data_IF_980583724670
#
_entry.id   IF_980583724670
#
_cell.length_a   1.000
_cell.length_b   1.000
_cell.length_c   1.000
_cell.angle_alpha   90.00
_cell.angle_beta   90.00
_cell.angle_gamma   90.00
#
_symmetry.space_group_name_H-M   'P 1'
#
loop_
_entity.id
_entity.type
_entity.pdbx_description
1 polymer ?
#
# COMPACT_ATOMS: atom_id res chain seq x y z
N UNK A 1 3.23 14.50 -7.65
CA UNK A 1 4.83 14.38 -8.31
C UNK A 1 4.55 12.72 -8.49
N UNK A 2 5.16 12.59 -10.09
CA UNK A 2 6.27 11.34 -9.99
C UNK A 2 7.74 10.73 -9.99
N UNK A 3 8.09 10.03 -9.25
CA UNK A 3 9.62 9.47 -8.66
C UNK A 3 9.73 9.40 -10.57
N UNK A 4 11.11 9.20 -10.40
CA UNK A 4 11.76 8.88 -11.98
C UNK A 4 13.06 8.20 -11.64
N UNK A 5 13.50 7.56 -12.45
CA UNK A 5 15.34 7.42 -11.93
C UNK A 5 16.16 8.70 -12.22
N UNK A 6 15.90 9.50 -12.78
CA UNK A 6 16.72 10.91 -12.57
C UNK A 6 16.65 11.24 -10.76
N UNK A 7 14.79 11.25 -10.84
CA UNK A 7 14.33 11.93 -9.08
C UNK A 7 13.81 11.22 -8.70
N UNK A 8 14.48 10.00 -7.60
CA UNK A 8 13.64 9.00 -6.92
C UNK A 8 12.99 9.80 -5.77
N UNK A 9 13.26 10.94 -5.52
CA UNK A 9 12.84 11.36 -4.03
C UNK A 9 11.50 12.54 -4.52
N UNK A 10 11.66 12.85 -5.75
CA UNK A 10 10.22 13.95 -6.19
C UNK A 10 9.01 14.00 -5.36
N UNK A 11 8.45 12.58 -5.30
CA UNK A 11 7.09 12.34 -4.02
C UNK A 11 7.73 13.48 -3.42
N UNK A 12 8.76 12.72 -2.39
CA UNK A 12 8.76 13.56 -1.06
C UNK A 12 9.05 14.55 -0.58
N UNK A 13 10.13 15.72 -1.90
CA UNK A 13 10.31 16.99 -2.18
C UNK A 13 8.67 18.11 -2.18
N UNK A 14 8.06 17.20 -3.11
CA UNK A 14 6.58 17.48 -3.56
C UNK A 14 5.60 17.59 -2.30
N UNK A 15 5.33 16.61 -1.69
CA UNK A 15 4.25 16.25 -0.37
C UNK A 15 4.73 17.11 0.61
N UNK A 16 5.94 17.82 0.89
CA UNK A 16 6.45 18.12 2.30
C UNK A 16 5.46 19.88 2.25
N UNK A 17 4.48 20.18 1.69
CA UNK A 17 3.51 21.27 1.76
C UNK A 17 2.37 20.87 1.94
N UNK A 18 1.29 21.42 3.11
CA UNK A 18 -0.07 21.30 3.21
C UNK A 18 -0.78 21.63 1.85
N UNK A 19 -0.69 22.16 1.01
CA UNK A 19 -1.79 22.19 -0.27
C UNK A 19 -1.39 21.28 -1.07
N UNK A 20 -0.17 20.67 -0.85
CA UNK A 20 0.46 18.82 -1.92
C UNK A 20 0.21 18.14 -1.34
N UNK A 21 -0.05 17.96 0.29
CA UNK A 21 -0.75 17.22 0.35
C UNK A 21 -2.04 16.93 0.61
N UNK A 22 -3.12 17.87 0.69
CA UNK A 22 -4.31 17.51 0.40
C UNK A 22 -4.88 17.26 -0.93
N UNK A 23 -3.63 17.93 -2.14
CA UNK A 23 -3.71 17.15 -3.33
C UNK A 23 -3.48 15.75 -3.32
N UNK A 24 -2.52 15.37 -2.91
CA UNK A 24 -2.54 13.56 -2.64
C UNK A 24 -3.93 13.20 -1.79
N UNK A 25 -4.12 13.71 -0.72
CA UNK A 25 -5.58 13.31 -0.23
C UNK A 25 -6.87 13.19 -0.75
N UNK A 26 -6.87 14.67 -1.97
CA UNK A 26 -8.00 14.68 -2.92
C UNK A 26 -8.00 13.23 -4.21
N UNK A 27 -6.79 12.96 -4.51
CA UNK A 27 -6.93 11.78 -5.44
C UNK A 27 -7.11 10.73 -4.34
N UNK A 28 -6.38 10.44 -2.84
CA UNK A 28 -6.87 9.25 -2.82
C UNK A 28 -8.48 8.87 -2.62
N UNK A 29 -9.04 10.50 -2.13
CA UNK A 29 -10.20 10.26 -1.79
C UNK A 29 -11.62 10.04 -2.98
N UNK A 30 -11.17 9.88 -4.09
CA UNK A 30 -12.36 9.81 -5.46
C UNK A 30 -12.13 8.21 -5.17
N UNK A 31 -11.58 7.73 -4.65
CA UNK A 31 -11.88 6.02 -3.89
C UNK A 31 -13.00 5.67 -3.23
N UNK A 32 -13.48 6.83 -2.74
CA UNK A 32 -14.41 6.96 -1.71
C UNK A 32 -16.15 7.55 -2.13
N UNK A 33 -16.82 7.12 -1.82
CA UNK A 33 -18.34 7.25 -2.21
C UNK A 33 -18.70 8.41 -1.74
N UNK A 34 -18.00 9.45 -0.80
CA UNK A 34 -18.04 10.34 -0.26
C UNK A 34 -18.87 11.59 -1.39
N UNK A 35 -19.95 11.98 -0.52
CA UNK A 35 -20.79 12.67 -1.30
C UNK A 35 -19.57 14.36 -1.31
N UNK A 36 -19.96 14.71 -0.34
CA UNK A 36 -19.24 15.80 0.21
C UNK A 36 -17.97 15.34 1.98
N UNK A 37 -16.64 16.16 1.52
CA UNK A 37 -15.77 16.12 2.70
C UNK A 37 -15.32 17.88 2.56
N UNK A 38 -14.73 17.85 4.16
CA UNK A 38 -13.63 18.97 4.08
C UNK A 38 -12.56 18.43 5.39
N UNK A 39 -11.05 18.73 4.87
CA UNK A 39 -10.45 18.91 5.54
C UNK A 39 -10.22 19.44 6.95
N UNK A 40 -10.36 18.70 7.80
CA UNK A 40 -9.27 19.55 8.96
C UNK A 40 -8.46 19.19 9.73
N UNK A 41 -7.32 20.34 9.04
CA UNK A 41 -5.85 19.91 9.33
C UNK A 41 -5.42 20.03 11.13
N UNK A 42 -5.83 21.13 11.69
CA UNK A 42 -5.05 21.05 13.03
C UNK A 42 -5.60 19.60 13.49
N UNK A 43 -6.99 19.32 13.39
CA UNK A 43 -7.30 18.10 14.06
C UNK A 43 -7.09 16.78 13.31
N UNK A 44 -6.08 16.92 12.10
CA UNK A 44 -5.56 15.87 10.84
C UNK A 44 -6.53 14.43 10.86
N UNK A 45 -7.85 15.32 10.48
CA UNK A 45 -8.98 14.49 10.18
C UNK A 45 -9.63 14.94 8.63
N UNK A 46 -10.55 14.19 8.31
CA UNK A 46 -11.32 14.40 6.98
C UNK A 46 -12.64 14.33 7.22
N UNK A 47 -13.48 15.12 7.75
CA UNK A 47 -15.21 15.25 7.57
C UNK A 47 -15.84 15.03 6.33
N UNK A 48 -16.69 13.78 6.44
CA UNK A 48 -17.51 13.52 5.24
C UNK A 48 -18.38 13.14 5.36
N UNK A 49 -19.68 13.47 4.58
CA UNK A 49 -20.98 12.94 4.26
C UNK A 49 -21.10 11.60 3.35
N UNK A 50 -21.57 10.76 3.32
CA UNK A 50 -22.12 9.44 2.58
C UNK A 50 -23.28 9.10 2.87
N UNK A 51 -23.88 8.18 1.79
CA UNK A 51 -25.16 7.65 2.06
C UNK A 51 -25.16 6.16 2.38
N UNK A 52 -25.28 5.65 3.30
CA UNK A 52 -25.40 4.53 4.01
C UNK A 52 -26.44 3.38 2.53
N UNK A 53 -26.43 2.16 3.30
CA UNK A 53 -26.74 1.06 2.34
C UNK A 53 -28.78 1.34 2.19
N UNK A 54 -29.33 2.19 3.48
CA UNK A 54 -30.86 2.46 3.79
C UNK A 54 -30.82 3.22 2.56
N UNK A 55 -29.91 4.44 2.39
CA UNK A 55 -30.51 5.68 1.05
C UNK A 55 -30.20 7.00 2.33
N UNK A 56 -29.71 6.69 3.44
CA UNK A 56 -29.64 7.59 4.00
C UNK A 56 -28.40 8.33 4.63
N UNK A 57 -28.39 10.09 4.92
CA UNK A 57 -27.02 10.56 4.43
C UNK A 57 -26.64 10.36 5.72
N UNK A 58 -25.35 10.18 6.03
CA UNK A 58 -24.49 9.70 7.53
C UNK A 58 -23.44 10.64 7.78
N UNK A 59 -22.95 10.79 8.43
CA UNK A 59 -21.65 11.87 8.51
C UNK A 59 -20.39 10.67 9.10
N UNK A 60 -19.12 11.26 8.80
CA UNK A 60 -18.35 10.42 9.37
C UNK A 60 -17.07 10.93 9.55
N UNK A 61 -15.98 10.25 10.11
CA UNK A 61 -14.47 11.14 10.07
C UNK A 61 -13.41 10.08 9.81
N UNK A 62 -12.29 10.71 9.55
CA UNK A 62 -11.33 9.58 9.02
C UNK A 62 -10.07 10.77 9.27
N UNK A 63 -9.17 9.28 9.78
CA UNK A 63 -7.78 10.29 10.44
C UNK A 63 -7.33 10.41 8.81
N UNK A 64 -6.40 11.41 8.36
CA UNK A 64 -5.55 11.61 7.07
C UNK A 64 -4.37 10.88 7.12
N UNK A 65 -3.82 10.29 8.61
CA UNK A 65 -2.77 9.50 8.23
C UNK A 65 -2.98 7.98 7.59
N UNK A 66 -4.38 7.73 7.81
CA UNK A 66 -4.70 6.44 7.74
C UNK A 66 -5.42 6.12 6.20
N UNK A 67 -4.81 7.82 4.94
CA UNK A 67 -5.47 7.73 4.08
C UNK A 67 -3.98 7.73 3.35
N UNK A 68 -2.95 8.87 3.99
CA UNK A 68 -1.74 9.08 3.37
C UNK A 68 -1.01 7.89 3.43
N UNK A 69 -1.07 7.08 4.62
CA UNK A 69 0.21 5.89 4.62
C UNK A 69 0.58 5.11 3.78
N UNK A 70 -0.85 4.67 3.38
CA UNK A 70 -0.77 3.57 2.34
C UNK A 70 0.18 4.13 0.82
N UNK A 71 -0.28 5.21 0.36
CA UNK A 71 0.31 6.22 -0.13
C UNK A 71 2.23 6.42 -0.23
N UNK A 72 2.22 6.88 0.89
CA UNK A 72 3.45 6.91 1.52
C UNK A 72 4.22 6.14 1.37
N UNK A 73 4.02 4.20 1.45
CA UNK A 73 4.66 3.37 1.77
C UNK A 73 4.75 2.87 0.33
N UNK A 74 3.76 3.17 -0.59
CA UNK A 74 4.15 2.91 -2.12
C UNK A 74 5.25 3.88 -2.17
N UNK A 75 5.63 5.13 -2.42
CA UNK A 75 6.12 6.01 -2.61
C UNK A 75 7.58 5.70 -2.24
N UNK A 76 7.98 4.92 -0.75
CA UNK A 76 9.10 4.63 -0.27
C UNK A 76 9.89 3.63 -1.04
N UNK A 77 8.96 2.49 -1.43
CA UNK A 77 9.59 1.41 -2.19
C UNK A 77 9.56 1.73 -3.56
N UNK A 78 8.70 2.50 -4.21
CA UNK A 78 9.14 3.32 -6.02
C UNK A 78 10.43 3.93 -5.66
N UNK A 79 10.53 4.64 -4.48
CA UNK A 79 12.05 5.67 -4.00
C UNK A 79 13.17 4.41 -4.11
N UNK A 80 12.91 3.59 -3.40
CA UNK A 80 14.30 2.65 -3.19
C UNK A 80 14.58 1.48 -4.66
N UNK A 81 13.59 1.06 -5.38
CA UNK A 81 13.87 0.38 -6.53
C UNK A 81 14.10 1.29 -7.32
N UNK A 82 13.98 2.31 -7.89
CA UNK A 82 14.41 3.57 -8.45
C UNK A 82 15.85 3.61 -8.22
N UNK A 83 16.37 4.09 -7.29
CA UNK A 83 17.79 4.68 -6.03
C UNK A 83 18.53 2.85 -6.71
N UNK A 84 17.99 1.53 -6.66
CA UNK A 84 18.39 0.94 -6.94
C UNK A 84 18.89 0.03 -8.27
N UNK A 85 18.13 0.49 -9.08
CA UNK A 85 18.06 0.40 -10.75
C UNK A 85 19.37 1.26 -10.85
N UNK A 86 19.27 2.71 -10.89
CA UNK A 86 20.48 3.78 -10.73
C UNK A 86 21.89 2.81 -10.33
N UNK A 87 21.80 2.90 -8.80
CA UNK A 87 23.05 2.00 -8.93
C UNK A 87 23.44 1.09 -9.53
N UNK A 88 23.14 0.02 -10.30
CA UNK A 88 23.18 -1.12 -10.60
C UNK A 88 23.78 -0.57 -12.37
N UNK A 89 23.32 0.38 -12.73
CA UNK A 89 23.55 0.54 -14.28
C UNK A 89 24.56 1.65 -13.85
N UNK A 90 25.42 2.30 -12.86
CA UNK A 90 26.26 3.52 -12.55
C UNK A 90 27.51 2.92 -12.34
N UNK A 91 28.83 3.76 -13.08
CA UNK A 91 29.86 3.30 -12.38
C UNK A 91 29.98 3.58 -10.81
N UNK A 92 31.17 2.87 -10.57
CA UNK A 92 31.47 3.16 -8.56
C UNK A 92 31.71 4.77 -8.14
N UNK A 93 32.54 5.87 -9.18
CA UNK A 93 32.54 7.07 -8.35
C UNK A 93 31.23 7.74 -9.33
N UNK A 94 30.23 7.50 -9.57
CA UNK A 94 29.25 7.81 -10.11
C UNK A 94 28.20 7.37 -8.80
N UNK A 95 28.12 6.21 -8.67
CA UNK A 95 27.22 5.84 -7.63
C UNK A 95 27.44 6.56 -5.77
N UNK A 96 28.39 7.23 -6.23
CA UNK A 96 29.24 7.53 -4.74
C UNK A 96 28.26 8.80 -4.51
N UNK A 97 28.49 9.78 -5.99
CA UNK A 97 28.18 10.90 -5.67
C UNK A 97 26.61 10.95 -6.11
N UNK A 98 26.06 9.98 -6.77
CA UNK A 98 24.74 9.51 -6.49
C UNK A 98 24.02 9.25 -5.52
N UNK A 99 24.34 8.30 -4.56
CA UNK A 99 24.00 8.32 -2.94
C UNK A 99 24.03 9.32 -1.87
N UNK A 100 25.31 10.60 -2.47
CA UNK A 100 25.47 11.64 -1.28
C UNK A 100 24.45 13.00 -2.01
N UNK A 101 24.26 12.61 -3.50
CA UNK A 101 23.22 13.80 -3.74
C UNK A 101 21.36 13.28 -3.18
N UNK A 102 21.10 11.92 -3.28
CA UNK A 102 20.21 11.26 -2.70
C UNK A 102 20.27 11.34 -1.11
N UNK A 103 21.13 11.34 -0.47
CA UNK A 103 21.09 11.37 1.81
C UNK A 103 21.06 13.20 1.37
N UNK A 104 21.83 14.29 0.93
CA UNK A 104 20.94 15.57 0.70
C UNK A 104 20.01 16.05 0.33
N UNK A 105 19.65 15.45 -0.50
CA UNK A 105 18.30 15.47 -0.60
C UNK A 105 17.23 15.36 0.50
N UNK A 106 17.22 14.45 1.36
CA UNK A 106 16.64 13.77 2.70
C UNK A 106 16.66 14.91 3.30
N UNK A 107 18.34 15.32 3.54
CA UNK A 107 18.67 15.81 4.74
C UNK A 107 17.93 17.62 4.64
N UNK A 108 17.91 18.24 2.80
CA UNK A 108 16.95 19.04 2.62
C UNK A 108 15.67 18.64 2.72
N UNK A 109 15.04 17.85 2.78
CA UNK A 109 13.69 17.70 2.76
C UNK A 109 13.23 17.89 4.49
N UNK A 110 14.16 17.52 5.23
CA UNK A 110 14.17 17.04 7.04
C UNK A 110 14.38 18.51 7.45
N UNK A 111 15.68 19.14 6.95
CA UNK A 111 15.90 20.52 7.41
C UNK A 111 14.98 21.69 7.01
N UNK A 112 14.78 21.70 6.02
CA UNK A 112 13.68 23.14 5.27
C UNK A 112 12.11 22.70 5.81
N UNK A 113 11.72 21.64 6.19
CA UNK A 113 10.28 21.29 6.62
C UNK A 113 10.14 20.82 7.72
N UNK A 114 10.42 20.99 8.24
CA UNK A 114 10.40 20.59 10.33
C UNK A 114 9.32 20.94 10.31
N UNK A 115 8.20 22.24 10.92
CA UNK A 115 7.13 22.36 10.72
C UNK A 115 6.58 21.01 10.54
N UNK A 116 6.11 21.37 8.97
CA UNK A 116 5.35 20.47 8.46
C UNK A 116 5.62 18.74 9.05
N UNK A 117 6.50 18.46 9.19
CA UNK A 117 7.01 16.92 9.87
C UNK A 117 6.22 16.68 11.09
N UNK A 118 6.71 17.88 12.11
CA UNK A 118 6.33 18.22 13.40
C UNK A 118 4.85 17.93 13.13
N UNK A 119 3.81 18.47 12.36
CA UNK A 119 2.33 18.39 12.00
C UNK A 119 2.05 16.85 11.56
N UNK A 120 2.95 16.39 10.72
CA UNK A 120 2.35 15.42 9.81
C UNK A 120 3.78 14.07 10.30
N UNK A 121 4.26 13.45 11.37
CA UNK A 121 5.32 12.81 11.67
C UNK A 121 5.88 11.57 10.34
N UNK A 122 4.39 11.04 10.02
CA UNK A 122 4.49 9.97 8.98
C UNK A 122 5.63 9.87 7.90
N UNK A 123 5.73 11.34 7.35
CA UNK A 123 6.68 11.43 6.36
C UNK A 123 7.94 11.71 6.93
N UNK A 124 8.31 11.68 8.13
CA UNK A 124 9.49 11.32 8.87
C UNK A 124 10.53 10.09 8.62
N UNK A 125 9.22 8.88 8.88
CA UNK A 125 9.69 7.42 8.97
C UNK A 125 10.07 6.77 7.06
N UNK A 126 9.67 7.17 6.03
CA UNK A 126 10.18 6.75 5.02
C UNK A 126 11.81 7.54 4.74
N UNK A 127 12.03 8.55 4.94
CA UNK A 127 12.81 9.69 4.72
C UNK A 127 13.85 8.57 5.84
N UNK A 128 13.69 8.40 6.81
CA UNK A 128 14.67 7.67 7.68
C UNK A 128 14.99 6.39 6.51
N UNK A 129 13.76 5.54 6.54
CA UNK A 129 14.05 4.44 5.81
C UNK A 129 14.87 4.25 4.17
N UNK A 130 14.73 5.52 3.67
CA UNK A 130 15.97 6.14 2.68
C UNK A 130 17.27 5.73 2.97
N UNK A 131 17.59 6.57 4.24
CA UNK A 131 18.96 6.86 4.40
C UNK A 131 19.37 5.40 5.26
N UNK A 132 18.79 4.83 5.79
CA UNK A 132 19.30 3.27 6.82
C UNK A 132 19.20 2.55 5.04
N UNK A 133 18.28 2.12 4.26
CA UNK A 133 18.44 1.77 2.74
C UNK A 133 19.49 2.29 2.30
N UNK A 134 19.99 3.04 2.03
CA UNK A 134 21.12 3.94 1.36
C UNK A 134 22.38 2.77 2.20
N UNK A 135 22.31 3.03 3.46
CA UNK A 135 23.46 2.75 4.44
C UNK A 135 23.70 1.08 4.33
N UNK A 136 22.59 0.50 4.07
CA UNK A 136 22.75 -1.05 4.19
C UNK A 136 22.35 -1.59 3.12
N UNK A 137 22.26 -1.17 2.32
CA UNK A 137 22.44 -1.87 0.53
C UNK A 137 22.90 -1.24 -0.41
N UNK A 138 23.33 0.19 -0.50
CA UNK A 138 23.94 0.98 -1.50
C UNK A 138 24.75 1.29 -1.23
N UNK A 139 25.57 1.53 -0.26
CA UNK A 139 26.95 2.18 0.62
C UNK A 139 28.02 0.95 0.55
N UNK A 140 29.12 1.48 -0.17
CA UNK A 140 30.41 0.02 0.49
C UNK A 140 30.70 -0.29 1.83
N UNK A 141 30.83 -1.07 2.35
CA UNK A 141 31.28 -1.05 3.39
C UNK A 141 31.92 -0.66 4.18
N UNK A 142 33.23 0.04 3.43
CA UNK A 142 34.17 0.78 4.11
C UNK A 142 34.16 2.45 4.25
N UNK A 143 32.41 2.90 3.55
CA UNK A 143 32.11 4.36 3.47
C UNK A 143 31.73 4.89 4.83
N UNK A 144 32.08 5.79 5.34
CA UNK A 144 31.01 6.33 6.38
C UNK A 144 29.65 6.60 6.56
N UNK A 145 29.34 5.93 7.76
CA UNK A 145 27.26 5.92 7.53
C UNK A 145 26.97 7.46 7.54
N UNK A 146 25.80 7.75 6.60
CA UNK A 146 25.28 8.88 6.21
C UNK A 146 24.20 8.94 7.72
N UNK A 147 24.43 9.52 8.50
CA UNK A 147 23.61 9.94 9.88
C UNK A 147 22.59 11.78 9.40
N UNK A 148 21.11 10.96 9.27
CA UNK A 148 20.11 11.86 9.34
C UNK A 148 20.51 12.95 10.92
N UNK A 149 20.50 14.54 10.25
CA UNK A 149 20.21 15.27 11.52
C UNK A 149 18.68 15.70 11.68
N UNK A 150 17.97 15.16 12.88
CA UNK A 150 16.88 15.49 13.43
C UNK A 150 16.38 15.98 14.54
N UNK A 151 17.80 16.66 14.93
CA UNK A 151 17.27 17.48 16.45
C UNK A 151 16.89 18.46 16.67
N UNK A 152 16.20 18.88 15.81
CA UNK A 152 15.16 20.31 16.04
C UNK A 152 13.36 19.70 15.54
N UNK A 153 13.40 17.99 15.47
CA UNK A 153 12.49 17.28 15.30
C UNK A 153 11.78 16.46 16.39
N UNK A 154 11.52 17.04 17.58
CA UNK A 154 10.94 16.26 18.66
C UNK A 154 9.37 16.04 18.14
N UNK A 155 9.58 14.54 18.02
CA UNK A 155 8.69 13.74 17.62
C UNK A 155 8.04 12.46 18.32
N UNK A 156 7.61 12.30 19.39
CA UNK A 156 7.21 10.66 19.59
C UNK A 156 6.16 9.94 18.99
N UNK A 157 6.79 9.10 17.77
CA UNK A 157 5.90 8.45 16.70
C UNK A 157 5.37 7.30 17.50
N UNK A 158 4.51 7.50 18.34
CA UNK A 158 4.26 6.42 18.78
C UNK A 158 2.83 5.37 17.65
N UNK A 159 3.66 4.52 17.03
CA UNK A 159 3.12 3.97 16.04
C UNK A 159 4.19 2.67 15.80
N UNK A 160 4.06 1.63 15.69
CA UNK A 160 4.35 0.44 14.49
C UNK A 160 3.99 0.88 12.80
N UNK A 161 4.68 1.63 12.64
CA UNK A 161 4.93 1.85 11.54
C UNK A 161 6.15 0.64 10.87
N UNK A 162 5.35 -0.30 11.04
CA UNK A 162 5.80 -1.44 10.76
C UNK A 162 5.37 -0.81 8.53
N UNK A 163 6.46 0.02 8.51
CA UNK A 163 6.80 0.08 7.02
C UNK A 163 6.95 -1.25 6.80
N UNK A 164 6.33 -2.07 6.88
CA UNK A 164 6.90 -3.36 6.15
C UNK A 164 8.11 -3.45 5.10
N UNK A 165 9.00 -3.87 5.27
CA UNK A 165 10.09 -3.98 4.04
C UNK A 165 9.82 -4.37 3.09
N UNK A 166 8.64 -4.84 3.12
CA UNK A 166 7.51 -5.86 1.95
C UNK A 166 7.40 -5.13 0.98
N UNK A 167 7.72 -5.14 -0.43
CA UNK A 167 7.17 -4.56 -1.24
C UNK A 167 5.44 -5.18 -1.75
N UNK A 168 4.99 -4.57 -2.13
CA UNK A 168 3.37 -4.41 -2.88
C UNK A 168 3.56 -6.40 -3.37
N UNK A 169 4.01 -6.62 -3.97
CA UNK A 169 4.77 -8.02 -4.93
C UNK A 169 4.70 -8.78 -3.38
N UNK A 170 6.01 -8.44 -3.10
CA UNK A 170 5.71 -9.66 -1.81
C UNK A 170 4.42 -9.97 -0.39
N UNK A 171 3.56 -8.78 -0.66
CA UNK A 171 2.79 -9.03 0.11
C UNK A 171 1.66 -10.10 -0.66
N UNK A 172 1.71 -9.73 -1.93
CA UNK A 172 0.82 -10.19 -2.63
C UNK A 172 1.09 -11.97 -2.84
N UNK A 173 2.55 -12.39 -2.99
CA UNK A 173 2.89 -13.76 -2.86
C UNK A 173 2.55 -14.12 -1.54
N UNK A 174 3.11 -13.10 -0.67
CA UNK A 174 2.81 -14.52 0.76
C UNK A 174 1.34 -14.36 0.91
N UNK A 175 0.33 -13.66 0.77
CA UNK A 175 -1.23 -13.52 0.54
C UNK A 175 -1.49 -15.05 -0.63
N UNK A 176 -0.91 -14.99 -1.60
CA UNK A 176 -1.80 -15.99 -2.77
C UNK A 176 -0.98 -17.07 -3.33
N UNK A 177 0.32 -16.86 -2.77
CA UNK A 177 1.16 -18.27 -3.24
C UNK A 177 0.38 -19.59 -2.75
N UNK A 178 -0.49 -19.85 -2.00
CA UNK A 178 -0.99 -21.26 -1.32
C UNK A 178 -1.99 -21.38 -2.76
N UNK A 179 -2.65 -20.82 -3.62
CA UNK A 179 -2.94 -21.01 -4.55
C UNK A 179 -2.40 -21.44 -5.36
N UNK A 180 -1.51 -21.83 -5.68
CA UNK A 180 -0.67 -22.98 -5.73
C UNK A 180 -0.43 -24.06 -5.72
N UNK A 181 -0.87 -24.30 -4.40
CA UNK A 181 -1.19 -25.74 -4.04
C UNK A 181 -1.84 -26.52 -4.01
N UNK A 182 -2.68 -27.65 -2.70
CA UNK A 182 -3.88 -27.65 -2.73
C UNK A 182 -4.57 -28.13 -1.42
N UNK A 183 -5.95 -27.88 -1.60
CA UNK A 183 -7.03 -27.93 -0.62
C UNK A 183 -7.14 -28.47 0.42
N UNK A 184 -8.34 -28.63 1.33
CA UNK A 184 -7.83 -29.71 2.09
C UNK A 184 -8.54 -31.14 1.65
N UNK A 185 -9.45 -30.41 0.46
CA UNK A 185 -9.76 -32.10 -0.15
C UNK A 185 -8.79 -32.69 -1.38
N UNK A 186 -7.15 -32.03 -0.96
CA UNK A 186 -6.36 -32.53 -1.77
C UNK A 186 -6.23 -32.25 -3.07
N UNK A 187 -6.88 -31.12 -3.56
CA UNK A 187 -7.13 -30.72 -5.02
C UNK A 187 -6.63 -29.64 -5.32
N UNK A 188 -5.74 -29.84 -6.64
CA UNK A 188 -5.48 -28.30 -6.76
C UNK A 188 -5.89 -27.24 -6.95
N UNK A 189 -5.63 -26.30 -5.88
CA UNK A 189 -6.36 -24.52 -6.07
C UNK A 189 -6.58 -24.18 -7.80
N UNK A 190 -5.62 -24.18 -8.22
CA UNK A 190 -5.58 -22.87 -9.81
C UNK A 190 -4.53 -23.89 -10.43
N UNK A 191 -4.51 -24.14 -11.37
CA UNK A 191 -3.40 -24.29 -12.38
C UNK A 191 -2.41 -23.02 -12.21
N UNK A 192 -1.45 -23.80 -12.93
CA UNK A 192 0.17 -22.55 -12.76
C UNK A 192 -0.79 -21.21 -13.74
N UNK A 193 -1.06 -21.78 -14.73
CA UNK A 193 -1.73 -21.17 -15.54
C UNK A 193 -1.76 -20.22 -14.84
N UNK A 194 -3.20 -20.74 -14.49
CA UNK A 194 -4.63 -19.42 -13.92
C UNK A 194 -3.85 -19.12 -12.71
N UNK A 195 -3.34 -19.25 -12.00
CA UNK A 195 -2.12 -18.63 -10.89
C UNK A 195 -1.14 -17.53 -11.48
N UNK A 196 -0.62 -17.78 -12.60
CA UNK A 196 0.43 -16.84 -12.99
C UNK A 196 -0.47 -15.51 -13.46
N UNK A 197 -1.69 -15.86 -13.98
CA UNK A 197 -2.89 -15.20 -14.57
C UNK A 197 -3.23 -14.08 -13.06
N UNK A 198 -3.84 -14.98 -11.98
CA UNK A 198 -4.16 -14.14 -10.95
C UNK A 198 -3.02 -13.35 -10.24
N UNK A 199 -1.94 -13.71 -10.72
CA UNK A 199 -1.00 -12.39 -9.51
C UNK A 199 -0.60 -11.45 -10.71
N UNK A 200 -0.21 -11.65 -12.08
CA UNK A 200 -0.53 -10.52 -13.14
C UNK A 200 -1.80 -9.69 -12.68
N UNK A 201 -2.90 -9.92 -12.33
CA UNK A 201 -4.38 -9.26 -12.63
C UNK A 201 -4.10 -8.62 -10.89
N UNK A 202 -4.15 -9.39 -9.80
CA UNK A 202 -3.80 -8.57 -8.57
C UNK A 202 -2.87 -7.65 -8.78
N UNK A 203 -1.34 -7.63 -9.56
CA UNK A 203 -0.30 -6.94 -9.18
C UNK A 203 -0.87 -5.76 -10.31
N UNK A 204 -1.77 -5.74 -11.51
CA UNK A 204 -2.57 -4.82 -12.09
C UNK A 204 -3.30 -3.77 -11.37
N UNK A 205 -4.15 -4.67 -10.42
CA UNK A 205 -5.18 -3.81 -9.86
C UNK A 205 -4.53 -3.14 -8.46
N UNK A 206 -3.43 -3.52 -7.75
CA UNK A 206 -2.74 -3.15 -6.45
C UNK A 206 -1.59 -1.68 -7.28
N UNK A 207 -0.98 -1.78 -8.47
CA UNK A 207 0.12 -0.49 -8.88
C UNK A 207 -1.31 0.37 -10.00
N UNK A 208 -2.06 0.13 -10.29
CA UNK A 208 -3.61 0.86 -11.18
C UNK A 208 -4.28 1.42 -10.69
N UNK A 209 -4.57 0.79 -9.35
CA UNK A 209 -5.34 0.90 -8.66
C UNK A 209 -6.91 1.31 -9.36
N UNK A 210 -6.80 -0.10 -10.21
CA UNK A 210 -8.38 0.16 -11.30
C UNK A 210 -8.56 -1.80 -11.78
N UNK A 211 -9.66 -2.02 -11.46
CA UNK A 211 -10.04 -3.37 -12.38
C UNK A 211 -9.21 -3.59 -13.80
N UNK A 212 -8.40 -4.78 -13.84
CA UNK A 212 -7.90 -4.88 -14.96
C UNK A 212 -9.08 -5.33 -16.06
N UNK A 213 -8.86 -5.39 -17.54
CA UNK A 213 -9.26 -6.14 -18.36
C UNK A 213 -9.60 -7.30 -18.18
N UNK A 214 -10.36 -8.21 -18.25
CA UNK A 214 -10.77 -10.00 -18.08
C UNK A 214 -10.72 -10.74 -18.78
N UNK A 215 -9.95 -11.27 -19.62
CA UNK A 215 -9.62 -12.17 -20.99
C UNK A 215 -10.53 -13.61 -20.45
N UNK A 216 -10.53 -13.74 -19.61
CA UNK A 216 -10.95 -15.34 -19.19
C UNK A 216 -10.90 -15.45 -17.36
N UNK A 217 -12.27 -15.95 -16.80
CA UNK A 217 -12.30 -15.67 -15.27
C UNK A 217 -11.91 -17.00 -14.92
N UNK A 218 -11.34 -17.06 -13.51
CA UNK A 218 -10.37 -18.16 -13.20
C UNK A 218 -11.57 -18.41 -11.87
N UNK A 219 -11.22 -20.21 -11.76
CA UNK A 219 -12.24 -20.30 -10.86
C UNK A 219 -11.26 -21.68 -9.99
N UNK A 220 -11.18 -20.87 -8.98
CA UNK A 220 -10.29 -21.65 -7.89
C UNK A 220 -10.91 -22.67 -7.14
N UNK A 221 -10.59 -23.51 -7.21
CA UNK A 221 -11.23 -24.74 -6.01
C UNK A 221 -10.80 -24.67 -4.38
N UNK A 222 -11.18 -23.51 -3.97
CA UNK A 222 -11.53 -23.03 -2.92
C UNK A 222 -12.81 -22.16 -2.36
N UNK A 223 -13.54 -21.88 -0.74
CA UNK A 223 -14.58 -21.23 -0.98
C UNK A 223 -14.87 -19.83 -0.94
N UNK A 224 -16.07 -19.13 -1.93
CA UNK A 224 -15.77 -18.11 -1.53
C UNK A 224 -15.69 -17.10 -0.70
N UNK A 225 -16.05 -17.03 0.98
CA UNK A 225 -15.28 -17.06 1.93
C UNK A 225 -14.01 -16.78 2.23
N UNK A 226 -13.08 -17.99 1.74
CA UNK A 226 -12.22 -17.93 1.76
C UNK A 226 -11.22 -16.99 0.67
N UNK A 227 -12.00 -17.09 -0.50
CA UNK A 227 -11.26 -15.68 -1.32
C UNK A 227 -11.49 -14.55 -1.18
N UNK A 228 -13.08 -14.19 -0.68
CA UNK A 228 -12.85 -12.77 -0.33
C UNK A 228 -12.28 -12.40 0.73
N UNK A 229 -12.39 -13.36 1.94
CA UNK A 229 -11.03 -12.75 2.68
C UNK A 229 -10.03 -12.82 2.73
N UNK A 230 -9.75 -13.51 1.43
CA UNK A 230 -7.90 -13.10 1.19
C UNK A 230 -7.61 -11.53 0.30
N UNK A 231 -8.37 -11.24 -0.39
CA UNK A 231 -8.63 -10.12 -0.85
C UNK A 231 -9.12 -8.80 0.07
N UNK A 232 -9.75 -9.41 1.55
CA UNK A 232 -9.87 -8.24 2.28
C UNK A 232 -8.38 -8.18 2.96
N UNK A 233 -7.78 -9.49 3.42
CA UNK A 233 -6.42 -9.07 3.95
C UNK A 233 -5.80 -8.32 3.12
N UNK A 234 -5.71 -8.61 1.66
CA UNK A 234 -4.84 -8.27 0.97
C UNK A 234 -5.15 -6.80 1.09
N UNK A 235 -6.00 -6.14 0.80
CA UNK A 235 -6.54 -4.53 1.25
C UNK A 235 -5.77 -4.06 2.60
N UNK A 236 -6.36 -4.37 3.50
CA UNK A 236 -5.52 -4.34 4.83
C UNK A 236 -4.27 -4.29 4.82
N UNK A 237 -3.50 -5.35 4.20
CA UNK A 237 -2.28 -5.05 4.44
C UNK A 237 -1.66 -3.79 3.36
N UNK A 238 -2.55 -3.68 2.17
CA UNK A 238 -2.24 -2.55 1.79
C UNK A 238 -2.48 -0.77 2.06
N UNK A 239 -3.76 -1.29 3.04
CA UNK A 239 -4.45 -0.08 2.71
C UNK A 239 -5.01 0.07 4.39
N UNK A 240 -6.21 -0.16 4.76
CA UNK A 240 -7.08 -0.60 5.65
C UNK A 240 -7.70 -1.31 5.45
N UNK A 241 -8.41 -1.89 7.07
CA UNK A 241 -9.59 -2.70 7.31
C UNK A 241 -10.79 -1.87 7.57
N UNK A 242 -11.02 -0.71 7.38
CA UNK A 242 -12.42 0.13 8.21
C UNK A 242 -12.89 0.76 6.81
N UNK A 243 -12.41 1.37 6.03
CA UNK A 243 -13.18 1.50 4.52
C UNK A 243 -12.17 0.91 3.43
N UNK A 244 -12.61 -0.20 3.03
CA UNK A 244 -12.42 -0.61 1.35
C UNK A 244 -12.74 -0.12 -0.16
N UNK A 245 -11.46 -0.02 -0.30
CA UNK A 245 -11.96 0.96 -2.06
C UNK A 245 -13.02 -0.17 -2.86
N UNK A 246 -13.88 0.43 -3.32
CA UNK A 246 -14.95 -0.51 -4.45
C UNK A 246 -14.51 -1.26 -5.02
N UNK A 247 -13.17 -0.76 -5.88
CA UNK A 247 -13.03 -1.21 -6.85
C UNK A 247 -12.20 -2.64 -6.50
N UNK A 248 -12.00 -2.82 -5.22
CA UNK A 248 -11.51 -4.41 -4.74
C UNK A 248 -12.71 -5.70 -4.81
N UNK A 249 -14.08 -4.45 -4.64
CA UNK A 249 -14.89 -6.17 -4.70
C UNK A 249 -15.69 -6.24 -6.08
N UNK A 250 -15.52 -5.07 -6.94
CA UNK A 250 -15.47 -5.01 -8.90
C UNK A 250 -14.54 -6.21 -9.34
N UNK A 251 -13.26 -6.00 -8.98
CA UNK A 251 -11.94 -6.86 -9.12
C UNK A 251 -12.66 -8.56 -8.60
N UNK A 252 -13.00 -8.73 -7.63
CA UNK A 252 -13.67 -10.33 -7.13
C UNK A 252 -14.71 -10.68 -8.36
N UNK A 253 -15.44 -9.58 -8.34
CA UNK A 253 -16.80 -9.93 -9.07
C UNK A 253 -16.29 -10.07 -11.04
N UNK A 254 -15.42 -9.60 -11.02
CA UNK A 254 -15.14 -10.00 -12.32
C UNK A 254 -14.42 -10.67 -12.64
N UNK A 255 -13.09 -10.88 -11.96
CA UNK A 255 -12.24 -11.91 -11.98
C UNK A 255 -12.38 -13.81 -11.52
N UNK A 256 -13.66 -13.98 -11.17
CA UNK A 256 -13.71 -15.27 -10.45
C UNK A 256 -14.87 -15.49 -11.05
N UNK A 257 -15.27 -16.05 -11.60
CA UNK A 257 -16.62 -17.15 -12.07
C UNK A 257 -17.39 -17.39 -11.37
N UNK A 258 -17.04 -17.61 -9.87
CA UNK A 258 -17.75 -18.21 -8.95
C UNK A 258 -18.44 -17.17 -8.34
N UNK A 259 -18.47 -15.89 -9.11
CA UNK A 259 -19.08 -14.71 -8.10
C UNK A 259 -20.10 -14.28 -9.19
N UNK A 260 -20.06 -15.05 -10.58
CA UNK A 260 -20.93 -14.18 -11.83
C UNK A 260 -22.63 -14.19 -11.29
N UNK A 261 -22.57 -14.92 -10.61
CA UNK A 261 -24.41 -14.55 -10.18
C UNK A 261 -24.57 -13.62 -8.66
N UNK A 262 -23.46 -13.04 -8.16
CA UNK A 262 -23.13 -12.71 -6.92
C UNK A 262 -23.12 -10.96 -7.50
N UNK A 263 -24.15 -10.22 -6.72
CA UNK A 263 -24.10 -8.62 -6.82
C UNK A 263 -22.97 -8.07 -5.84
N UNK A 264 -22.68 -6.94 -6.22
CA UNK A 264 -21.25 -6.79 -5.60
C UNK A 264 -21.66 -6.28 -4.76
N UNK A 265 -23.05 -5.45 -3.80
CA UNK A 265 -23.66 -5.24 -2.67
C UNK A 265 -23.68 -6.49 -1.77
N UNK A 266 -23.78 -7.99 -1.86
CA UNK A 266 -23.31 -9.31 -1.47
C UNK A 266 -22.01 -9.83 -1.62
N UNK A 267 -20.58 -9.02 -2.06
CA UNK A 267 -19.84 -9.52 -1.93
C UNK A 267 -19.24 -8.18 -1.03
N UNK A 268 -19.67 -7.22 -0.93
CA UNK A 268 -19.03 -6.16 -0.40
C UNK A 268 -19.44 -6.56 1.60
N UNK A 269 -20.41 -7.01 1.88
CA UNK A 269 -21.47 -7.57 3.11
C UNK A 269 -20.77 -8.60 3.36
N UNK A 270 -19.72 -9.70 2.96
CA UNK A 270 -18.96 -10.56 3.45
C UNK A 270 -17.57 -10.55 2.99
N UNK A 271 -16.96 -9.60 2.69
CA UNK A 271 -15.67 -9.39 2.48
C UNK A 271 -14.51 -9.53 3.39
N UNK A 272 -14.72 -9.08 4.81
CA UNK A 272 -13.87 -9.53 5.61
C UNK A 272 -14.62 -9.76 6.85
N UNK A 273 -15.51 -11.33 6.45
CA UNK A 273 -16.24 -11.71 7.62
C UNK A 273 -15.11 -13.07 7.51
N UNK A 274 -14.84 -13.45 9.13
CA UNK A 274 -14.06 -14.60 9.13
C UNK A 274 -15.04 -15.68 9.74
N UNK A 275 -15.83 -15.62 10.32
CA UNK A 275 -16.72 -16.61 10.61
C UNK A 275 -17.01 -18.08 9.94
N UNK A 276 -16.69 -17.21 8.28
CA UNK A 276 -16.65 -19.01 7.74
C UNK A 276 -15.80 -19.28 7.23
N UNK A 277 -15.31 -18.70 7.59
CA UNK A 277 -13.12 -19.09 7.13
C UNK A 277 -12.90 -19.98 7.72
N UNK A 278 -12.40 -21.40 7.72
CA UNK A 278 -12.22 -22.03 8.54
C UNK A 278 -10.64 -21.89 8.71
N UNK A 279 -9.63 -22.12 9.37
CA UNK A 279 -8.33 -21.77 9.98
C UNK A 279 -8.02 -23.48 9.36
N UNK A 280 -7.12 -23.67 8.08
CA UNK A 280 -6.70 -24.60 7.88
C UNK A 280 -5.30 -24.32 7.32
N UNK A 281 -4.52 -25.92 7.40
CA UNK A 281 -2.89 -25.62 7.36
C UNK A 281 -2.29 -25.07 6.00
N UNK A 282 -2.75 -25.43 5.11
CA UNK A 282 -2.55 -24.73 3.98
C UNK A 282 -2.84 -22.91 3.80
N UNK A 283 -3.35 -22.36 4.49
CA UNK A 283 -3.76 -21.20 4.66
C UNK A 283 -2.12 -20.55 5.24
N UNK A 284 -1.77 -19.42 4.27
CA UNK A 284 -0.64 -19.01 4.96
C UNK A 284 -0.53 -18.01 6.13
N UNK A 285 0.22 -17.88 7.15
CA UNK A 285 0.09 -17.74 8.19
C UNK A 285 -0.25 -15.96 7.89
N UNK A 286 -0.18 -15.23 6.94
CA UNK A 286 -0.28 -13.66 6.78
C UNK A 286 -1.97 -13.85 6.62
N UNK A 287 -2.46 -14.52 6.52
CA UNK A 287 -3.97 -15.12 6.55
C UNK A 287 -4.34 -15.17 8.10
N UNK A 288 -3.99 -16.28 8.61
CA UNK A 288 -4.15 -17.12 9.81
C UNK A 288 -4.33 -16.06 11.17
N UNK A 289 -3.14 -15.14 10.69
CA UNK A 289 -3.34 -14.13 12.06
C UNK A 289 -4.29 -13.36 12.22
N UNK A 290 -5.71 -13.79 11.31
CA UNK A 290 -7.04 -12.82 11.66
C UNK A 290 -7.69 -13.64 11.41
N UNK A 291 -7.37 -15.10 12.11
CA UNK A 291 -8.82 -15.61 12.05
C UNK A 291 -8.35 -16.64 13.53
#
# INVERSE_FOLDING_TARGET
MNSSEEYPLSFFEYVVNESNMVEVLNNQLQYYGFITYSFDLPNKCIHYMEQNDNGEYVNGEISMESLLLPVVRRKFNQSKELMYSIFLKSRRDTNRNFLLYQFNTVQSIVSKNKEFIKNFPLFLLPLRGIVDYINQRLKEPSEEEFLLDESEIRVNISGDLNVTDKSEDEIIHEIFDFMKGRNEKKEEILSNNDFNTLIELISHLVQKEEVPEVDHQISPKISNDQLRFSFWVLHDKLYTSKRIRPYFYDFVKEVFSNFNKSEVSSIKKQFGTTTRVVKDSFLPQIISNYL
#
